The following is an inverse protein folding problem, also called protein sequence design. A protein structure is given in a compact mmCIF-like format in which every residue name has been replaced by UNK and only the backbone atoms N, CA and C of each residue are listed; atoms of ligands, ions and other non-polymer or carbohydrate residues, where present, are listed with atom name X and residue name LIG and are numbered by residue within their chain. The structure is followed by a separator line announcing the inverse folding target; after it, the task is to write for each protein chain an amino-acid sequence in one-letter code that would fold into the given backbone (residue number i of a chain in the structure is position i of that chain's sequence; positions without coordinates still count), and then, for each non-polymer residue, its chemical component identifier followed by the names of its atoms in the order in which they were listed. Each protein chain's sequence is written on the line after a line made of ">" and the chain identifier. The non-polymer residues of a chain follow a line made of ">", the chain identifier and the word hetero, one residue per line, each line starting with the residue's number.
data_IF_295450649052
#
_entry.id   IF_295450649052
#
_cell.length_a   1.000
_cell.length_b   1.000
_cell.length_c   1.000
_cell.angle_alpha   90.00
_cell.angle_beta   90.00
_cell.angle_gamma   90.00
#
_symmetry.space_group_name_H-M   'P 1'
#
loop_
_entity.id
_entity.type
_entity.pdbx_description
1 polymer ?
#
# COMPACT_ATOMS: atom_id res chain seq x y z
N UNK A 1 4.26 -8.02 22.63
CA UNK A 1 3.27 -8.01 20.88
C UNK A 1 4.43 -7.62 20.07
N UNK A 2 4.05 -8.54 18.75
CA UNK A 2 5.16 -8.45 17.93
C UNK A 2 4.86 -7.69 16.29
N UNK A 3 5.51 -7.01 16.43
CA UNK A 3 5.60 -6.27 15.16
C UNK A 3 6.23 -6.48 13.89
N UNK A 4 5.49 -6.35 12.29
CA UNK A 4 6.03 -7.22 11.46
C UNK A 4 6.08 -5.90 10.38
N UNK A 5 7.12 -5.29 10.10
CA UNK A 5 6.85 -3.87 9.05
C UNK A 5 7.08 -4.81 7.96
N UNK A 6 6.35 -3.87 6.97
CA UNK A 6 6.53 -4.12 5.52
C UNK A 6 6.77 -2.79 4.91
N UNK A 7 7.33 -1.80 4.99
CA UNK A 7 7.76 -0.63 4.77
C UNK A 7 8.33 -0.63 3.02
N UNK A 8 8.28 -0.33 2.11
CA UNK A 8 9.13 0.16 0.46
C UNK A 8 9.11 0.97 0.41
N UNK A 9 10.05 1.78 0.44
CA UNK A 9 10.54 3.26 0.08
C UNK A 9 9.70 3.56 -0.96
N UNK A 10 9.07 4.58 -1.42
CA UNK A 10 8.77 5.03 -2.37
C UNK A 10 7.67 4.36 -3.34
N UNK A 11 7.11 3.48 -2.57
CA UNK A 11 5.35 2.99 -3.09
C UNK A 11 4.62 3.58 -2.35
N UNK A 12 3.16 3.47 -3.33
CA UNK A 12 2.09 3.79 -3.31
C UNK A 12 1.39 2.71 -3.69
N UNK A 13 -0.25 3.09 -3.84
CA UNK A 13 -0.79 2.29 -3.66
C UNK A 13 -1.12 1.36 -4.69
N UNK A 14 -0.73 1.65 -6.13
CA UNK A 14 -0.30 0.87 -7.43
C UNK A 14 0.44 -0.36 -6.82
N UNK A 15 1.53 0.03 -6.57
CA UNK A 15 2.89 -0.91 -6.41
C UNK A 15 2.16 -1.85 -4.61
N UNK A 16 1.48 -1.58 -4.26
CA UNK A 16 1.17 -1.84 -3.07
C UNK A 16 0.34 -3.42 -3.28
N UNK A 17 -0.84 -3.15 -4.03
CA UNK A 17 -1.80 -4.24 -4.92
C UNK A 17 -0.98 -5.28 -5.62
N UNK A 18 0.19 -4.97 -5.86
CA UNK A 18 1.15 -5.90 -6.86
C UNK A 18 2.31 -6.81 -5.25
N UNK A 19 2.29 -6.41 -4.21
CA UNK A 19 3.23 -6.73 -3.38
C UNK A 19 2.46 -7.84 -2.00
N UNK A 20 0.93 -7.35 -2.36
CA UNK A 20 0.18 -7.89 -1.06
C UNK A 20 0.26 -9.11 -0.67
N UNK A 21 0.04 -10.07 -1.93
CA UNK A 21 -0.21 -11.15 -1.60
C UNK A 21 1.48 -11.81 -0.95
N UNK A 22 2.77 -11.52 -1.28
CA UNK A 22 4.10 -11.77 -0.71
C UNK A 22 4.46 -11.28 0.64
N UNK A 23 3.34 -10.40 1.01
CA UNK A 23 3.27 -9.53 2.42
C UNK A 23 2.48 -10.62 3.10
N UNK A 24 1.53 -10.87 2.83
CA UNK A 24 0.32 -11.96 3.99
C UNK A 24 1.16 -13.03 4.14
N UNK A 25 1.60 -13.70 2.71
CA UNK A 25 2.47 -14.59 2.68
C UNK A 25 3.66 -15.10 3.62
N UNK A 26 4.27 -13.84 4.00
CA UNK A 26 5.34 -13.81 4.57
C UNK A 26 5.43 -13.31 6.37
N UNK A 27 4.00 -13.70 6.80
CA UNK A 27 3.64 -13.52 8.17
C UNK A 27 2.91 -14.91 8.62
N UNK A 28 3.57 -15.14 9.47
CA UNK A 28 3.82 -16.94 10.16
C UNK A 28 1.93 -17.44 10.62
N UNK A 29 1.69 -15.85 11.13
CA UNK A 29 0.32 -16.21 11.86
C UNK A 29 -0.53 -14.83 11.51
N UNK A 30 -2.07 -15.33 11.06
CA UNK A 30 -2.77 -14.09 11.02
C UNK A 30 -2.62 -12.77 12.06
N UNK A 31 -2.22 -11.54 11.93
CA UNK A 31 -1.93 -10.55 13.12
C UNK A 31 -3.63 -10.30 13.71
N UNK A 32 -3.34 -9.47 14.72
CA UNK A 32 -4.69 -8.64 15.90
C UNK A 32 -4.91 -7.97 15.00
N UNK A 33 -4.27 -7.13 14.30
CA UNK A 33 -4.09 -5.97 13.69
C UNK A 33 -3.71 -6.15 12.19
N UNK A 34 -4.15 -5.43 11.63
CA UNK A 34 -3.27 -4.99 9.83
C UNK A 34 -3.54 -3.47 9.75
N UNK A 35 -2.41 -2.10 9.06
CA UNK A 35 -2.64 -1.18 9.29
C UNK A 35 -1.85 -0.87 7.69
N UNK A 36 -2.76 -0.15 6.88
CA UNK A 36 -2.57 -0.31 5.41
C UNK A 36 -2.00 1.51 5.49
N UNK A 37 -0.66 2.36 5.43
CA UNK A 37 -0.44 2.76 5.64
C UNK A 37 0.27 3.90 4.32
N UNK A 38 -0.58 4.20 3.23
CA UNK A 38 -0.13 4.59 2.08
C UNK A 38 -1.15 5.88 1.34
N UNK A 39 -0.34 6.46 0.80
CA UNK A 39 -1.00 7.57 0.53
C UNK A 39 -0.07 8.96 0.11
N UNK A 40 1.06 9.30 0.96
CA UNK A 40 1.92 10.01 0.80
C UNK A 40 2.80 10.36 -0.79
N UNK A 41 3.00 9.18 -1.06
CA UNK A 41 3.65 9.35 -2.43
C UNK A 41 2.39 9.20 -3.64
N UNK A 42 1.32 8.66 -3.21
CA UNK A 42 0.55 8.76 -4.15
C UNK A 42 -0.21 10.29 -4.39
N UNK A 43 0.16 11.19 -3.17
CA UNK A 43 0.02 12.47 -3.63
C UNK A 43 0.84 13.24 -4.00
N UNK A 44 1.98 13.15 -4.55
CA UNK A 44 3.02 13.20 -5.45
C UNK A 44 2.81 14.55 -6.28
N UNK A 45 2.57 15.60 -6.61
CA UNK A 45 2.47 16.23 -7.60
C UNK A 45 2.65 16.10 -8.93
N UNK A 46 2.11 15.91 -10.12
CA UNK A 46 2.02 15.73 -11.32
C UNK A 46 3.22 16.80 -11.87
N UNK A 47 3.61 17.57 -12.06
CA UNK A 47 4.16 18.61 -12.03
C UNK A 47 6.29 19.09 -11.45
N UNK A 48 6.61 18.13 -11.02
CA UNK A 48 7.42 17.74 -9.94
C UNK A 48 8.22 16.82 -9.94
N UNK A 49 9.48 16.81 -9.02
CA UNK A 49 10.43 15.61 -9.42
C UNK A 49 9.59 13.78 -8.96
N UNK A 50 8.75 13.99 -8.34
CA UNK A 50 7.85 12.76 -7.76
C UNK A 50 7.15 12.36 -8.62
N UNK A 51 6.70 13.41 -9.85
CA UNK A 51 5.12 12.84 -10.71
C UNK A 51 5.25 11.81 -10.69
N UNK A 52 6.38 10.35 -11.00
CA UNK A 52 6.18 9.03 -11.24
C UNK A 52 5.20 8.46 -10.72
N UNK A 53 5.10 8.84 -9.08
CA UNK A 53 4.52 8.33 -8.16
C UNK A 53 3.19 8.77 -7.81
N UNK A 54 2.62 9.31 -8.81
CA UNK A 54 1.21 10.32 -8.82
C UNK A 54 -0.02 9.20 -8.92
N UNK A 55 -0.92 9.20 -8.31
CA UNK A 55 -1.62 8.21 -8.06
C UNK A 55 -3.36 9.46 -8.38
N UNK A 56 -3.93 9.31 -9.56
CA UNK A 56 -5.21 9.81 -8.98
C UNK A 56 -6.21 9.77 -7.59
N UNK A 57 -6.69 11.01 -7.35
CA UNK A 57 -7.43 10.66 -6.16
C UNK A 57 -8.94 8.97 -6.20
N UNK A 58 -9.20 9.33 -7.70
CA UNK A 58 -10.55 8.04 -7.51
C UNK A 58 -9.65 6.60 -7.93
N UNK A 59 -8.69 6.88 -8.19
CA UNK A 59 -7.70 5.86 -8.64
C UNK A 59 -6.98 5.15 -6.76
N UNK A 60 -6.30 6.04 -6.06
CA UNK A 60 -6.26 5.86 -4.77
C UNK A 60 -7.25 5.22 -3.99
N UNK A 61 -8.38 5.84 -4.40
CA UNK A 61 -9.63 5.02 -3.45
C UNK A 61 -10.12 3.93 -3.96
N UNK A 62 -9.93 3.42 -5.29
CA UNK A 62 -10.48 1.94 -5.55
C UNK A 62 -9.26 1.06 -4.89
N UNK A 63 -7.76 1.51 -5.38
CA UNK A 63 -6.87 0.61 -4.46
C UNK A 63 -6.97 0.28 -2.87
N UNK A 64 -7.53 1.41 -2.78
CA UNK A 64 -7.49 0.93 -1.31
C UNK A 64 -8.84 -0.04 -0.76
N UNK A 65 -9.72 0.02 -1.52
CA UNK A 65 -10.85 -0.77 -1.77
C UNK A 65 -10.30 -2.50 -1.73
N UNK A 66 -9.34 -1.86 -3.13
CA UNK A 66 -9.05 -3.58 -3.69
C UNK A 66 -8.12 -3.80 -2.73
N UNK A 67 -7.45 -3.55 -2.12
CA UNK A 67 -6.17 -4.02 -1.06
C UNK A 67 -7.22 -4.54 -0.04
N UNK A 68 -8.33 -4.04 0.52
CA UNK A 68 -9.17 -4.43 1.81
C UNK A 68 -9.63 -5.49 1.44
N UNK A 69 -10.27 -5.76 0.52
CA UNK A 69 -11.17 -6.46 0.00
C UNK A 69 -9.90 -8.04 -0.58
N UNK A 70 -8.79 -8.18 -0.57
CA UNK A 70 -7.98 -9.04 -0.72
C UNK A 70 -7.53 -9.54 0.56
N UNK A 71 -7.62 -8.96 1.29
CA UNK A 71 -7.05 -9.09 3.01
C UNK A 71 -8.27 -10.49 3.55
N UNK A 72 -8.08 -11.21 3.72
CA UNK A 72 -9.17 -12.63 4.48
C UNK A 72 -8.42 -12.78 6.25
#
# INVERSE_FOLDING_TARGET
>A
ADVVLRGYSGYNTRWALRVLDRVLSSVDSPPAALTIFFGANDASLPDRSSAFQHVPLHEYRQNLIDLIARIK
#
